data_IF_972919256176
#
_entry.id   IF_972919256176
#
_cell.length_a   1.000
_cell.length_b   1.000
_cell.length_c   1.000
_cell.angle_alpha   90.00
_cell.angle_beta   90.00
_cell.angle_gamma   90.00
#
_symmetry.space_group_name_H-M   'P 1'
#
loop_
_entity.id
_entity.type
_entity.pdbx_description
1 polymer ?
#
# COMPACT_ATOMS: atom_id res chain seq x y z
N UNK A 1 40.21 -1.32 -15.64
CA UNK A 1 38.77 -1.13 -16.00
C UNK A 1 38.92 0.30 -15.46
N UNK A 2 39.07 1.28 -16.75
CA UNK A 2 40.14 2.37 -16.45
C UNK A 2 39.01 3.33 -16.24
N UNK A 3 38.86 4.01 -14.89
CA UNK A 3 37.90 5.05 -14.52
C UNK A 3 38.17 6.03 -15.57
N UNK A 4 37.21 6.34 -16.30
CA UNK A 4 37.25 7.98 -17.38
C UNK A 4 36.93 9.06 -16.52
N UNK A 5 37.52 9.92 -15.35
CA UNK A 5 37.29 10.89 -15.00
C UNK A 5 37.19 11.91 -16.27
N UNK A 6 36.03 12.63 -16.37
CA UNK A 6 35.35 13.28 -17.46
C UNK A 6 35.15 14.69 -16.45
N UNK A 7 36.82 15.18 -17.33
CA UNK A 7 37.08 16.63 -16.42
C UNK A 7 36.29 17.95 -16.39
N UNK A 8 34.92 18.01 -16.00
CA UNK A 8 33.99 19.01 -16.23
C UNK A 8 33.83 19.47 -14.88
N UNK A 9 35.22 19.78 -14.68
CA UNK A 9 35.00 20.65 -12.89
C UNK A 9 34.55 21.77 -13.03
N UNK A 10 33.37 21.76 -12.37
CA UNK A 10 32.75 23.57 -11.99
C UNK A 10 33.38 23.99 -10.52
N UNK A 11 34.64 24.82 -10.70
CA UNK A 11 34.83 25.34 -9.61
C UNK A 11 33.98 26.57 -9.86
N UNK A 12 33.60 26.79 -8.37
CA UNK A 12 32.94 27.88 -7.12
C UNK A 12 34.08 28.42 -6.82
N UNK A 13 34.49 29.42 -6.51
CA UNK A 13 36.09 29.64 -5.91
C UNK A 13 36.02 29.23 -4.56
N UNK A 14 37.02 28.48 -4.24
CA UNK A 14 37.00 27.72 -2.62
C UNK A 14 36.37 26.73 -2.55
N UNK A 15 35.53 25.97 -3.67
CA UNK A 15 34.98 24.75 -3.59
C UNK A 15 35.38 23.82 -5.14
N UNK A 16 35.92 22.68 -4.74
CA UNK A 16 35.97 21.83 -6.08
C UNK A 16 35.12 20.87 -5.64
N UNK A 17 34.13 20.30 -7.46
CA UNK A 17 33.26 19.47 -7.36
C UNK A 17 33.61 18.47 -8.31
N UNK A 18 33.92 17.26 -7.47
CA UNK A 18 33.88 15.90 -8.95
C UNK A 18 32.81 14.92 -8.87
N UNK A 19 32.24 15.31 -9.73
CA UNK A 19 31.17 13.97 -10.15
C UNK A 19 31.19 12.45 -10.09
N UNK A 20 30.90 12.22 -9.51
CA UNK A 20 30.83 10.60 -9.17
C UNK A 20 29.77 9.65 -10.03
N UNK A 21 30.24 9.26 -11.15
CA UNK A 21 29.20 8.28 -11.96
C UNK A 21 29.62 6.76 -11.96
N UNK A 22 28.29 6.04 -11.70
CA UNK A 22 28.31 4.66 -12.09
C UNK A 22 27.59 4.16 -13.59
N UNK A 23 28.43 4.22 -14.50
CA UNK A 23 28.01 3.71 -15.88
C UNK A 23 28.12 5.41 -16.82
N UNK A 24 26.79 5.88 -17.43
CA UNK A 24 26.28 6.85 -17.58
C UNK A 24 25.23 7.81 -16.37
N UNK A 25 25.05 7.03 -15.69
CA UNK A 25 24.07 7.67 -13.90
C UNK A 25 25.04 8.39 -13.34
N UNK A 26 25.16 9.83 -13.04
CA UNK A 26 25.53 10.17 -11.97
C UNK A 26 25.10 9.91 -10.40
N UNK A 27 25.93 9.46 -9.32
CA UNK A 27 25.55 9.40 -8.61
C UNK A 27 25.12 10.23 -7.45
N UNK A 28 26.49 11.26 -7.47
CA UNK A 28 27.04 12.13 -6.65
C UNK A 28 27.93 13.04 -6.83
N UNK A 29 27.96 14.22 -6.03
CA UNK A 29 29.54 14.75 -6.71
C UNK A 29 30.50 14.53 -5.18
N UNK A 30 31.58 14.45 -5.26
CA UNK A 30 32.32 14.75 -3.96
C UNK A 30 33.04 16.33 -4.01
N UNK A 31 32.21 17.09 -2.72
CA UNK A 31 32.94 18.52 -2.63
C UNK A 31 33.65 18.62 -2.02
N UNK A 32 34.80 19.47 -2.30
CA UNK A 32 36.13 20.02 -1.21
C UNK A 32 35.87 21.27 -1.25
N UNK A 33 35.94 21.81 0.26
CA UNK A 33 35.64 22.61 0.63
C UNK A 33 36.63 23.18 1.77
N UNK A 34 37.25 24.42 2.51
CA UNK A 34 37.86 24.61 3.04
C UNK A 34 37.95 24.06 5.04
N UNK A 35 36.53 23.01 4.62
CA UNK A 35 36.31 22.40 5.58
C UNK A 35 36.73 20.71 5.98
N UNK A 36 37.09 20.22 4.11
CA UNK A 36 37.22 18.86 3.96
C UNK A 36 36.42 18.37 3.12
N UNK A 37 36.40 16.99 2.62
CA UNK A 37 35.51 16.90 1.58
C UNK A 37 34.61 15.60 1.80
N UNK A 38 33.37 16.03 1.18
CA UNK A 38 32.29 15.17 1.80
C UNK A 38 31.73 15.06 0.66
N UNK A 39 30.95 13.89 0.61
CA UNK A 39 30.09 13.30 -0.51
C UNK A 39 28.71 13.77 -0.16
N UNK A 40 28.20 14.26 -1.46
CA UNK A 40 26.93 14.58 -2.20
C UNK A 40 26.32 13.96 -2.87
N UNK A 41 24.84 13.30 -2.67
CA UNK A 41 24.17 12.05 -3.92
C UNK A 41 23.47 13.02 -4.54
N UNK A 42 23.68 12.94 -5.79
CA UNK A 42 22.42 13.40 -6.68
C UNK A 42 21.52 12.49 -6.76
N UNK A 43 20.42 13.33 -6.09
CA UNK A 43 18.89 13.37 -5.54
C UNK A 43 18.32 13.96 -7.37
N UNK A 44 17.92 13.01 -7.71
CA UNK A 44 16.71 13.68 -8.77
C UNK A 44 15.48 14.20 -8.01
N UNK A 45 15.61 15.20 -7.74
CA UNK A 45 13.94 15.88 -7.22
C UNK A 45 12.91 15.42 -8.14
N UNK A 46 12.63 15.68 -9.21
CA UNK A 46 11.92 15.50 -10.14
C UNK A 46 11.60 13.64 -9.85
N UNK A 47 12.01 12.91 -10.09
CA UNK A 47 12.00 11.33 -9.97
C UNK A 47 11.30 11.35 -8.66
N UNK A 48 12.03 11.82 -7.61
CA UNK A 48 11.00 11.49 -5.76
C UNK A 48 10.09 12.32 -6.28
N UNK A 49 9.66 13.39 -6.57
CA UNK A 49 8.54 13.48 -6.63
C UNK A 49 7.11 13.23 -7.30
N UNK A 50 7.72 12.87 -8.65
CA UNK A 50 6.85 11.65 -9.27
C UNK A 50 6.89 10.41 -8.49
N UNK A 51 7.73 10.22 -8.27
CA UNK A 51 7.41 8.48 -6.99
C UNK A 51 6.59 9.07 -6.08
N UNK A 52 6.87 9.87 -4.99
CA UNK A 52 5.52 10.41 -4.08
C UNK A 52 4.32 10.77 -4.83
N UNK A 53 4.36 11.40 -5.92
CA UNK A 53 2.77 11.75 -6.62
C UNK A 53 2.05 10.70 -7.08
N UNK A 54 3.01 9.25 -7.54
CA UNK A 54 2.24 7.96 -7.94
C UNK A 54 2.11 7.35 -6.92
N UNK A 55 2.58 7.51 -5.48
CA UNK A 55 2.98 6.70 -4.31
C UNK A 55 1.32 7.05 -4.14
N UNK A 56 0.82 8.49 -3.83
CA UNK A 56 -0.46 9.23 -3.36
C UNK A 56 -1.50 8.64 -4.24
N UNK A 57 -1.38 9.12 -5.51
CA UNK A 57 -2.38 8.42 -6.40
C UNK A 57 -2.82 7.14 -5.91
N UNK A 58 -1.87 6.29 -6.38
CA UNK A 58 -2.36 5.05 -5.90
C UNK A 58 -3.16 4.67 -4.71
N UNK A 59 -2.61 5.07 -3.36
CA UNK A 59 -2.94 5.14 -2.13
C UNK A 59 -4.57 5.78 -2.23
N UNK A 60 -4.74 6.45 -3.14
CA UNK A 60 -6.42 7.30 -2.93
C UNK A 60 -7.05 6.14 -4.08
N UNK A 61 -7.02 5.96 -4.60
CA UNK A 61 -7.40 4.80 -5.76
C UNK A 61 -7.86 3.36 -5.07
N UNK A 62 -6.83 3.20 -3.96
CA UNK A 62 -6.71 1.95 -3.65
C UNK A 62 -8.33 2.15 -1.95
N UNK A 63 -7.81 3.54 -1.41
CA UNK A 63 -8.66 3.54 -0.46
C UNK A 63 -10.23 3.76 -1.04
N UNK A 64 -10.43 4.36 -2.57
CA UNK A 64 -11.77 4.92 -3.15
C UNK A 64 -12.61 3.61 -2.85
N UNK A 65 -11.84 2.73 -4.08
CA UNK A 65 -12.06 1.43 -4.09
C UNK A 65 -12.70 0.31 -2.63
N UNK A 66 -11.73 0.53 -1.94
CA UNK A 66 -11.86 -0.42 -0.64
C UNK A 66 -13.20 0.06 -0.31
N UNK A 67 -13.62 1.74 -0.05
CA UNK A 67 -14.71 2.15 0.47
C UNK A 67 -16.27 2.14 -0.26
N UNK A 68 -15.60 1.61 -1.46
CA UNK A 68 -16.76 2.26 -2.39
C UNK A 68 -17.33 0.38 -2.16
N UNK A 69 -16.69 -0.67 -1.96
CA UNK A 69 -16.74 -2.18 -1.73
C UNK A 69 -17.31 -2.53 -0.54
N UNK A 70 -17.03 -1.48 0.42
CA UNK A 70 -17.16 -1.94 2.32
C UNK A 70 -18.26 -2.12 2.14
N UNK A 71 -19.00 -3.50 2.39
CA UNK A 71 -19.83 -4.34 2.82
C UNK A 71 -20.64 -3.71 3.68
N UNK A 72 -21.98 -3.05 3.97
CA UNK A 72 -22.11 -2.24 4.87
C UNK A 72 -22.64 -3.53 6.36
N UNK A 73 -22.16 -3.13 7.58
CA UNK A 73 -22.65 -3.99 8.69
C UNK A 73 -23.84 -4.26 8.69
N UNK A 74 -24.25 -5.60 8.69
CA UNK A 74 -25.39 -6.42 8.40
C UNK A 74 -26.48 -6.46 9.99
N UNK A 75 -25.91 -5.90 10.89
CA UNK A 75 -25.94 -5.06 11.95
C UNK A 75 -25.80 -4.03 12.75
N UNK A 76 -26.52 -3.33 13.34
CA UNK A 76 -26.47 -1.83 13.36
C UNK A 76 -25.59 -2.21 14.77
N UNK A 77 -26.67 -1.71 15.80
CA UNK A 77 -26.90 -1.47 17.28
C UNK A 77 -26.77 -2.92 18.26
N UNK A 78 -26.13 -3.30 19.02
CA UNK A 78 -25.87 -4.63 19.69
C UNK A 78 -26.20 -3.65 21.04
N UNK A 79 -27.44 -3.98 21.60
CA UNK A 79 -27.53 -3.35 22.89
C UNK A 79 -28.21 -4.35 24.50
N UNK A 80 -27.36 -4.36 24.88
CA UNK A 80 -27.72 -5.26 26.52
C UNK A 80 -28.79 -4.80 27.31
N UNK A 81 -29.39 -4.91 27.70
CA UNK A 81 -30.39 -5.00 28.69
C UNK A 81 -30.19 -5.32 30.03
N UNK A 82 -30.81 -4.81 30.84
CA UNK A 82 -30.39 -5.25 32.68
C UNK A 82 -31.24 -6.38 32.99
N UNK A 83 -30.24 -7.76 33.04
CA UNK A 83 -30.79 -9.23 33.62
C UNK A 83 -30.24 -9.69 31.74
N UNK A 84 -29.50 -9.00 31.31
CA UNK A 84 -28.64 -10.13 30.24
C UNK A 84 -28.80 -10.40 29.22
N UNK A 85 -30.35 -9.64 28.55
CA UNK A 85 -30.63 -10.06 27.29
C UNK A 85 -30.17 -9.19 25.82
N UNK A 86 -29.30 -9.24 24.99
CA UNK A 86 -29.06 -8.88 23.83
C UNK A 86 -30.03 -8.41 22.74
N UNK A 87 -30.38 -7.25 22.73
CA UNK A 87 -31.21 -6.43 21.56
C UNK A 87 -30.31 -5.94 20.23
N UNK A 88 -30.91 -6.39 19.22
CA UNK A 88 -30.19 -6.58 17.97
C UNK A 88 -31.29 -5.61 17.42
N UNK A 89 -30.78 -4.45 16.78
CA UNK A 89 -31.67 -3.36 16.02
C UNK A 89 -30.88 -3.16 14.27
N UNK A 90 -31.74 -2.87 13.46
CA UNK A 90 -31.25 -2.94 12.46
C UNK A 90 -30.79 -4.24 11.96
N UNK A 91 -31.31 -5.56 12.26
CA UNK A 91 -30.40 -6.35 11.39
C UNK A 91 -31.24 -6.58 10.07
N UNK A 92 -30.49 -6.33 9.31
CA UNK A 92 -30.71 -6.94 7.43
C UNK A 92 -30.53 -8.58 7.64
N UNK A 93 -31.29 -9.45 7.62
CA UNK A 93 -31.69 -10.62 7.81
C UNK A 93 -30.66 -10.87 6.29
N UNK A 94 -29.00 -11.77 6.49
CA UNK A 94 -28.29 -11.92 5.47
C UNK A 94 -29.26 -12.91 4.43
N UNK A 95 -29.40 -12.77 3.72
CA UNK A 95 -30.21 -13.68 2.61
C UNK A 95 -29.51 -15.04 2.95
N UNK A 96 -29.86 -15.99 3.84
CA UNK A 96 -29.70 -16.90 3.82
C UNK A 96 -29.89 -18.11 2.19
N UNK A 97 -29.96 -17.13 0.91
CA UNK A 97 -30.05 -17.78 -0.03
C UNK A 97 -29.13 -18.53 -0.29
N UNK A 98 -29.53 -20.20 -0.30
CA UNK A 98 -28.30 -21.04 -0.87
C UNK A 98 -28.04 -19.84 -2.90
N UNK A 99 -27.13 -19.06 -2.25
CA UNK A 99 -27.08 -18.46 -3.58
C UNK A 99 -27.18 -19.51 -4.74
N UNK A 100 -27.40 -19.58 -5.92
CA UNK A 100 -27.25 -20.18 -6.89
C UNK A 100 -25.76 -20.16 -7.18
N UNK A 101 -24.97 -21.54 -7.52
CA UNK A 101 -23.80 -21.35 -8.06
C UNK A 101 -23.28 -20.17 -8.82
N UNK A 102 -22.63 -18.96 -7.95
CA UNK A 102 -22.02 -17.77 -8.65
C UNK A 102 -20.78 -18.11 -8.21
N UNK A 103 -19.41 -18.12 -8.85
CA UNK A 103 -18.05 -18.71 -8.37
C UNK A 103 -17.57 -18.21 -7.48
N UNK A 104 -16.86 -19.42 -6.70
CA UNK A 104 -16.45 -19.08 -5.19
C UNK A 104 -15.48 -17.67 -5.68
N UNK A 105 -14.90 -16.48 -5.25
CA UNK A 105 -14.26 -15.25 -4.91
C UNK A 105 -12.76 -15.99 -5.37
N UNK A 106 -12.30 -15.14 -5.80
CA UNK A 106 -10.49 -15.87 -5.75
C UNK A 106 -9.65 -15.80 -4.74
N UNK A 107 -9.97 -14.66 -3.99
CA UNK A 107 -9.25 -14.75 -2.21
C UNK A 107 -10.06 -15.80 -1.23
N UNK A 108 -11.05 -16.38 -1.58
CA UNK A 108 -11.88 -17.49 -0.89
C UNK A 108 -10.89 -18.68 -1.20
N UNK A 109 -10.42 -18.78 -2.71
CA UNK A 109 -9.89 -20.16 -2.74
C UNK A 109 -8.04 -19.84 -2.07
N UNK A 110 -7.62 -18.54 -2.52
CA UNK A 110 -6.64 -18.49 -1.77
C UNK A 110 -6.56 -18.49 -0.40
N UNK A 111 -7.15 -18.31 0.42
CA UNK A 111 -7.21 -18.63 1.92
C UNK A 111 -8.16 -19.72 2.30
N UNK A 112 -8.12 -20.31 1.67
CA UNK A 112 -8.90 -21.88 1.70
C UNK A 112 -10.45 -21.51 2.76
N UNK A 113 -11.29 -21.03 2.87
CA UNK A 113 -11.97 -20.51 3.82
C UNK A 113 -13.26 -21.67 3.48
N UNK A 114 -13.29 -22.08 4.45
CA UNK A 114 -14.63 -23.47 4.60
C UNK A 114 -15.83 -22.19 4.32
N UNK A 115 -16.89 -23.06 3.45
CA UNK A 115 -18.05 -22.66 3.64
C UNK A 115 -18.81 -23.20 4.88
N UNK A 116 -19.10 -22.54 5.74
CA UNK A 116 -20.34 -22.43 7.18
C UNK A 116 -21.18 -22.91 6.09
N UNK A 117 -21.77 -24.23 6.43
CA UNK A 117 -22.82 -24.85 5.39
C UNK A 117 -23.83 -25.21 6.86
N UNK A 118 -25.04 -24.35 7.15
CA UNK A 118 -25.71 -24.81 7.94
C UNK A 118 -26.69 -26.34 8.12
N UNK A 119 -26.34 -27.56 8.49
CA UNK A 119 -26.33 -29.14 7.92
C UNK A 119 -28.30 -28.63 8.88
N UNK A 120 -28.95 -28.60 8.35
CA UNK A 120 -30.49 -28.63 8.52
C UNK A 120 -30.57 -30.09 9.11
N UNK A 121 -30.45 -30.33 10.51
CA UNK A 121 -31.21 -31.50 10.72
C UNK A 121 -32.17 -31.90 10.04
N UNK A 122 -32.38 -33.02 9.67
CA UNK A 122 -33.93 -33.44 9.05
C UNK A 122 -34.77 -33.92 10.34
N UNK A 123 -35.61 -33.90 11.03
CA UNK A 123 -36.24 -34.32 12.07
C UNK A 123 -37.63 -35.54 12.02
N UNK A 124 -36.63 -36.61 10.84
CA UNK A 124 -37.08 -37.81 11.03
C UNK A 124 -36.21 -39.04 11.30
N UNK A 125 -36.09 -39.28 12.70
CA UNK A 125 -36.30 -41.16 12.90
C UNK A 125 -36.23 -41.07 14.13
#
# INVERSE_FOLDING_TARGET
MITAIDQRSQTLPGTDVIPVRHGDREIGAYVTDARGTRFVPAVDATAVAMAALITAATATVGASIGLALRRRPAIGTVTMGPGGWISLKRTSRPPLRAAPVVDRPWWARILRARRLVEEHGNPRR
#
